data_IF_318667709933
#
_entry.id   IF_318667709933
#
_cell.length_a   1.000
_cell.length_b   1.000
_cell.length_c   1.000
_cell.angle_alpha   90.00
_cell.angle_beta   90.00
_cell.angle_gamma   90.00
#
_symmetry.space_group_name_H-M   'P 1'
#
loop_
_entity.id
_entity.type
_entity.pdbx_description
1 polymer ?
#
# COMPACT_ATOMS: atom_id res chain seq x y z
N UNK A 1 12.73 8.91 -13.82
CA UNK A 1 11.68 9.29 -14.07
C UNK A 1 10.80 8.26 -12.75
N UNK A 2 11.02 7.18 -13.20
CA UNK A 2 10.48 5.84 -12.42
C UNK A 2 11.13 5.41 -10.86
N UNK A 3 12.82 5.59 -11.12
CA UNK A 3 13.63 5.76 -9.97
C UNK A 3 12.84 6.32 -8.26
N UNK A 4 12.24 7.35 -8.68
CA UNK A 4 11.67 8.52 -7.10
C UNK A 4 10.72 7.64 -7.41
N UNK A 5 10.05 6.99 -7.95
CA UNK A 5 8.38 6.25 -7.44
C UNK A 5 9.07 4.90 -6.88
N UNK A 6 10.37 4.11 -7.44
CA UNK A 6 10.56 2.55 -6.99
C UNK A 6 10.90 3.11 -5.28
N UNK A 7 11.85 4.42 -5.38
CA UNK A 7 12.67 4.87 -3.99
C UNK A 7 11.67 5.04 -2.88
N UNK A 8 10.39 5.88 -3.05
CA UNK A 8 9.36 6.23 -2.22
C UNK A 8 8.67 4.78 -1.98
N UNK A 9 8.02 4.59 -2.76
CA UNK A 9 7.18 3.03 -2.53
C UNK A 9 8.42 1.89 -1.53
N UNK A 10 9.56 1.55 -1.53
CA UNK A 10 10.38 0.76 -1.46
C UNK A 10 10.39 1.13 0.47
N UNK A 11 10.74 2.96 0.59
CA UNK A 11 10.72 3.55 2.01
C UNK A 11 9.28 2.94 2.42
N UNK A 12 8.50 3.04 1.80
CA UNK A 12 6.62 2.88 2.68
C UNK A 12 6.77 1.28 2.76
N UNK A 13 7.18 0.55 1.81
CA UNK A 13 6.91 -1.15 2.39
C UNK A 13 7.85 -1.62 3.13
N UNK A 14 9.25 -0.55 3.18
CA UNK A 14 10.11 -0.58 4.69
C UNK A 14 9.65 -0.40 5.98
N UNK A 15 8.97 0.70 5.99
CA UNK A 15 7.98 0.76 7.36
C UNK A 15 6.87 -0.35 7.77
N UNK A 16 6.32 -1.03 6.38
CA UNK A 16 5.18 -1.62 6.59
C UNK A 16 5.84 -3.23 7.26
N UNK A 17 6.83 -3.82 6.88
CA UNK A 17 7.53 -4.69 6.64
C UNK A 17 8.89 -4.66 8.22
N UNK A 18 8.87 -3.56 8.98
CA UNK A 18 9.50 -3.40 10.07
C UNK A 18 8.45 -3.56 11.24
N UNK A 19 7.36 -3.09 10.88
CA UNK A 19 5.97 -3.44 11.89
C UNK A 19 5.72 -5.22 12.29
N UNK A 20 6.04 -5.70 13.58
CA UNK A 20 5.77 -6.68 13.80
C UNK A 20 3.71 -7.41 13.95
N UNK A 21 3.17 -6.18 13.98
CA UNK A 21 1.57 -6.21 14.16
C UNK A 21 1.31 -5.19 13.17
N UNK A 22 0.37 -5.63 12.56
CA UNK A 22 -0.10 -4.05 11.79
C UNK A 22 -1.72 -4.02 12.38
N UNK A 23 -1.99 -2.49 12.33
CA UNK A 23 -2.83 -2.10 12.81
C UNK A 23 -3.78 -1.74 11.58
N UNK A 24 -4.83 -0.84 11.90
CA UNK A 24 -5.47 -0.15 10.97
C UNK A 24 -5.52 1.12 10.61
N UNK A 25 -4.38 1.86 11.79
CA UNK A 25 -4.17 3.07 11.74
C UNK A 25 -2.79 2.51 10.35
N UNK A 26 -2.08 1.95 11.01
CA UNK A 26 -0.81 2.11 9.98
C UNK A 26 -0.92 1.83 8.71
N UNK A 27 -1.83 0.75 8.38
CA UNK A 27 -2.23 0.84 6.72
C UNK A 27 -3.32 1.83 6.73
N UNK A 28 -3.56 2.50 7.13
CA UNK A 28 -4.37 3.89 7.11
C UNK A 28 -3.01 4.77 6.51
N UNK A 29 -2.22 4.97 7.25
CA UNK A 29 -1.03 6.18 7.01
C UNK A 29 -0.13 5.61 5.88
N UNK A 30 0.35 4.48 5.63
CA UNK A 30 0.71 3.70 4.53
C UNK A 30 0.42 3.94 3.44
N UNK A 31 -1.33 3.32 2.95
CA UNK A 31 -2.28 3.88 2.14
C UNK A 31 -2.05 5.54 1.46
N UNK A 32 -2.06 6.58 2.41
CA UNK A 32 -1.81 7.74 2.55
C UNK A 32 -0.63 8.55 1.84
N UNK A 33 0.52 7.29 2.74
CA UNK A 33 1.71 7.43 1.25
C UNK A 33 1.86 6.88 0.08
N UNK A 34 1.61 6.02 -0.01
CA UNK A 34 1.09 5.51 -1.75
C UNK A 34 0.44 6.43 -2.25
N UNK A 35 -0.79 6.88 -1.78
CA UNK A 35 -1.46 7.35 -2.51
C UNK A 35 -0.72 9.09 -2.74
N UNK A 36 -0.21 9.27 -2.49
CA UNK A 36 0.53 10.64 -2.44
C UNK A 36 1.81 10.45 -3.71
N UNK A 37 2.47 8.72 -3.39
CA UNK A 37 3.36 9.36 -4.51
C UNK A 37 2.92 8.88 -5.77
N UNK A 38 1.93 8.35 -6.04
CA UNK A 38 1.15 7.56 -7.10
C UNK A 38 0.76 8.76 -7.76
N UNK A 39 0.20 10.16 -7.18
CA UNK A 39 -0.18 11.59 -7.64
C UNK A 39 0.52 12.10 -8.08
N UNK A 40 1.85 12.07 -7.36
CA UNK A 40 3.38 13.10 -7.96
C UNK A 40 3.65 12.26 -9.22
N UNK A 41 3.78 11.13 -9.67
CA UNK A 41 4.02 10.43 -10.46
C UNK A 41 3.13 10.39 -11.73
N UNK A 42 2.08 11.34 -11.68
CA UNK A 42 1.20 11.85 -12.84
C UNK A 42 0.20 11.06 -12.82
N UNK A 43 -0.28 9.93 -11.91
CA UNK A 43 -1.21 9.28 -12.58
C UNK A 43 -2.81 9.69 -11.72
N UNK A 44 -3.94 9.62 -13.07
CA UNK A 44 -4.92 10.09 -12.57
C UNK A 44 -5.64 9.77 -11.38
N UNK A 45 -6.16 10.86 -10.84
CA UNK A 45 -6.68 11.16 -9.56
C UNK A 45 -8.48 10.06 -9.70
N UNK A 46 -8.84 9.63 -9.77
CA UNK A 46 -9.59 8.59 -10.15
C UNK A 46 -9.53 7.25 -10.19
N UNK A 47 -8.40 6.72 -10.89
CA UNK A 47 -7.37 5.63 -10.74
C UNK A 47 -6.86 5.32 -9.69
N UNK A 48 -5.93 6.52 -9.09
CA UNK A 48 -5.51 6.68 -7.50
C UNK A 48 -6.20 6.00 -6.69
N UNK A 49 -7.91 6.67 -6.36
CA UNK A 49 -8.41 6.66 -5.55
C UNK A 49 -9.24 5.47 -5.09
N UNK A 50 -9.49 5.12 -6.74
CA UNK A 50 -10.27 3.54 -7.08
C UNK A 50 -8.68 2.54 -6.23
N UNK A 51 -7.64 2.70 -6.60
CA UNK A 51 -6.60 1.71 -6.07
C UNK A 51 -6.69 1.74 -4.62
N UNK A 52 -6.99 3.05 -4.23
CA UNK A 52 -6.50 3.23 -2.64
C UNK A 52 -7.68 2.72 -1.78
N UNK A 53 -9.00 2.56 -2.31
CA UNK A 53 -10.06 2.11 -2.01
C UNK A 53 -10.23 0.41 -1.95
N UNK A 54 -9.82 -0.23 -3.08
CA UNK A 54 -9.54 -1.35 -3.17
C UNK A 54 -8.52 -1.99 -2.35
N UNK A 55 -7.22 -1.52 -2.14
CA UNK A 55 -6.32 -2.03 -1.51
C UNK A 55 -7.12 -1.91 -0.06
N UNK A 56 -7.14 -1.12 0.64
CA UNK A 56 -7.73 -1.01 2.21
C UNK A 56 -8.79 -1.73 2.44
N UNK A 57 -9.66 -2.04 1.95
CA UNK A 57 -10.75 -2.87 1.64
C UNK A 57 -9.87 -4.58 1.54
N UNK A 58 -9.02 -4.52 0.87
CA UNK A 58 -8.17 -5.90 1.08
C UNK A 58 -7.64 -6.02 2.48
N UNK A 59 -6.52 -5.08 2.84
CA UNK A 59 -5.91 -4.86 3.71
C UNK A 59 -6.19 -4.63 4.71
N UNK A 60 -7.29 -3.85 5.57
CA UNK A 60 -8.11 -4.56 7.01
C UNK A 60 -8.85 -5.15 7.15
N UNK A 61 -9.13 -5.86 6.18
CA UNK A 61 -9.60 -7.75 6.29
C UNK A 61 -8.95 -8.71 7.48
N UNK A 62 -10.11 -8.87 8.07
CA UNK A 62 -9.14 -9.68 9.34
C UNK A 62 -8.16 -11.04 9.19
N UNK A 63 -8.00 -11.21 8.23
CA UNK A 63 -7.36 -12.20 7.64
C UNK A 63 -5.71 -11.68 7.34
N UNK A 64 -5.79 -10.25 6.93
CA UNK A 64 -4.40 -9.50 6.68
C UNK A 64 -3.80 -9.12 7.91
N UNK A 65 -4.94 -8.48 8.92
CA UNK A 65 -4.04 -8.59 10.78
C UNK A 65 -3.78 -10.09 11.50
N UNK A 66 -4.60 -11.22 11.10
CA UNK A 66 -4.63 -12.28 11.78
C UNK A 66 -3.13 -12.88 11.32
N UNK A 67 -2.52 -12.65 9.61
CA UNK A 67 -1.56 -13.13 9.64
C UNK A 67 -0.03 -13.53 10.47
N UNK A 68 0.77 -14.38 9.97
CA UNK A 68 1.78 -14.44 10.21
C UNK A 68 2.65 -13.24 10.10
N UNK A 69 2.58 -13.15 8.89
CA UNK A 69 3.14 -12.11 8.15
C UNK A 69 2.44 -10.79 7.59
N UNK A 70 1.59 -9.89 8.49
CA UNK A 70 0.62 -8.92 7.79
C UNK A 70 1.06 -7.58 6.94
N UNK A 71 2.49 -7.31 7.19
CA UNK A 71 3.30 -6.40 6.21
C UNK A 71 3.46 -7.06 5.26
N UNK A 72 3.82 -7.94 4.83
CA UNK A 72 4.38 -8.84 3.12
C UNK A 72 3.03 -9.00 2.77
N UNK A 73 1.58 -9.17 3.62
CA UNK A 73 0.51 -9.36 3.08
C UNK A 73 0.07 -7.96 2.66
N UNK A 74 -0.15 -7.01 2.70
CA UNK A 74 -0.24 -5.88 2.80
C UNK A 74 0.44 -5.65 0.96
N UNK A 75 1.85 -5.79 1.32
CA UNK A 75 2.87 -5.64 0.17
C UNK A 75 1.95 -6.39 -0.95
N UNK A 76 1.86 -7.50 -1.13
CA UNK A 76 1.35 -8.36 -1.86
C UNK A 76 0.19 -7.84 -2.10
N UNK A 77 -1.07 -7.28 -1.93
CA UNK A 77 -2.31 -7.15 -2.23
C UNK A 77 -1.94 -5.71 -2.95
N UNK A 78 -0.93 -4.45 -2.31
CA UNK A 78 -0.99 -3.41 -3.12
C UNK A 78 -0.10 -3.74 -4.64
N UNK A 79 0.76 -4.88 -4.51
CA UNK A 79 1.09 -5.60 -6.12
C UNK A 79 -0.01 -5.77 -6.95
N UNK A 80 -0.76 -7.07 -6.54
CA UNK A 80 -1.77 -7.48 -7.29
C UNK A 80 -2.33 -6.28 -7.67
N UNK A 81 -2.56 -5.36 -6.90
CA UNK A 81 -3.88 -4.45 -7.49
C UNK A 81 -3.11 -3.42 -8.78
N UNK A 82 -1.88 -3.25 -8.09
CA UNK A 82 -1.18 -2.41 -9.47
C UNK A 82 -0.94 -3.08 -10.78
N UNK A 83 -0.78 -4.71 -10.69
CA UNK A 83 -0.64 -5.27 -11.88
C UNK A 83 -2.07 -5.59 -12.45
N UNK A 84 -3.34 -5.29 -11.36
CA UNK A 84 -4.63 -5.29 -12.52
C UNK A 84 -5.00 -3.76 -12.72
N UNK A 85 -4.46 -3.08 -12.67
CA UNK A 85 -4.37 -1.53 -13.07
C UNK A 85 -4.12 -1.52 -14.86
#
# INVERSE_FOLDING_TARGET
>A
MFDNLSDKLELVFKKLRGQGVMTEDNIKEALREVRLVLLEADVNFKVVKDFVEKVRERAVGTEVLKSLSPGQQVIKIVNDELIAM
#
